data_IF_106275319751
#
_entry.id   IF_106275319751
#
_cell.length_a   1.000
_cell.length_b   1.000
_cell.length_c   1.000
_cell.angle_alpha   90.00
_cell.angle_beta   90.00
_cell.angle_gamma   90.00
#
_symmetry.space_group_name_H-M   'P 1'
#
loop_
_entity.id
_entity.type
_entity.pdbx_description
1 polymer ?
#
# COMPACT_ATOMS: atom_id res chain seq x y z
N UNK A 1 -11.40 -11.95 -19.07
CA UNK A 1 -10.67 -12.38 -17.65
C UNK A 1 -9.85 -10.89 -17.32
N UNK A 2 -10.91 -9.95 -16.74
CA UNK A 2 -10.74 -8.48 -16.50
C UNK A 2 -9.61 -8.60 -14.91
N UNK A 3 -8.63 -9.51 -15.07
CA UNK A 3 -7.78 -9.70 -13.50
C UNK A 3 -7.71 -8.10 -12.72
N UNK A 4 -8.28 -8.85 -11.76
CA UNK A 4 -8.10 -7.74 -10.41
C UNK A 4 -6.83 -7.09 -10.06
N UNK A 5 -6.84 -5.78 -10.66
CA UNK A 5 -5.56 -5.58 -10.53
C UNK A 5 -5.37 -5.05 -8.65
N UNK A 6 -4.39 -5.39 -8.40
CA UNK A 6 -4.34 -4.80 -7.05
C UNK A 6 -2.91 -4.35 -6.31
N UNK A 7 -3.26 -3.67 -5.57
CA UNK A 7 -1.43 -2.50 -5.00
C UNK A 7 -1.25 -3.01 -3.81
N UNK A 8 -0.23 -3.21 -3.92
CA UNK A 8 0.58 -3.98 -2.71
C UNK A 8 1.41 -2.56 -2.04
N UNK A 9 1.00 -2.57 -0.60
CA UNK A 9 2.17 -1.72 0.08
C UNK A 9 3.35 -2.46 0.72
N UNK A 10 4.20 -1.85 0.48
CA UNK A 10 5.47 -2.75 0.65
C UNK A 10 5.95 -1.91 1.81
N UNK A 11 7.25 -2.27 2.54
CA UNK A 11 7.70 -1.50 3.22
C UNK A 11 9.87 -1.88 3.15
N UNK A 12 10.00 -1.07 2.70
CA UNK A 12 11.45 -0.99 2.49
C UNK A 12 12.37 -1.46 3.87
N UNK A 13 12.40 -0.76 4.56
CA UNK A 13 12.69 -0.74 5.98
C UNK A 13 12.16 -2.36 6.70
N UNK A 14 10.86 -2.09 6.30
CA UNK A 14 10.75 -3.61 7.49
C UNK A 14 10.93 -5.46 6.38
N UNK A 15 11.26 -4.58 5.23
CA UNK A 15 11.22 -5.35 4.12
C UNK A 15 10.25 -6.62 3.42
N UNK A 16 8.93 -6.20 4.30
CA UNK A 16 7.64 -6.89 4.15
C UNK A 16 6.68 -5.82 3.32
N UNK A 17 5.52 -7.03 2.73
CA UNK A 17 4.35 -6.62 1.88
C UNK A 17 3.55 -6.43 3.59
N UNK A 18 2.93 -5.03 3.72
CA UNK A 18 2.05 -4.31 4.76
C UNK A 18 0.91 -4.71 4.47
N UNK A 19 0.04 -4.70 3.43
CA UNK A 19 -1.14 -4.77 2.72
C UNK A 19 -1.36 -4.87 1.27
N UNK A 20 -2.65 -5.42 1.01
CA UNK A 20 -3.02 -5.25 -0.34
C UNK A 20 -4.37 -5.05 -0.75
N UNK A 21 -4.47 -3.93 -1.42
CA UNK A 21 -5.81 -3.56 -1.86
C UNK A 21 -5.77 -3.46 -3.60
N UNK A 22 -7.32 -3.87 -3.57
CA UNK A 22 -8.05 -3.93 -4.73
C UNK A 22 -8.05 -2.83 -5.25
N UNK A 23 -7.49 -2.26 -6.71
CA UNK A 23 -7.97 -1.25 -7.20
C UNK A 23 -9.17 -1.06 -8.18
N UNK A 24 -10.15 -2.03 -7.67
CA UNK A 24 -11.20 -1.96 -8.44
C UNK A 24 -12.37 -1.51 -6.96
N UNK A 25 -12.23 -1.13 -5.86
CA UNK A 25 -12.76 -0.60 -4.94
C UNK A 25 -12.25 0.06 -4.32
N UNK A 26 -10.55 0.86 -4.54
CA UNK A 26 -10.09 1.36 -3.68
C UNK A 26 -9.13 2.45 -5.03
N UNK A 27 -8.90 3.53 -4.49
CA UNK A 27 -8.53 4.32 -5.90
C UNK A 27 -6.72 4.92 -5.03
N UNK A 28 -6.28 5.21 -6.14
CA UNK A 28 -5.18 5.62 -5.10
C UNK A 28 -4.74 6.27 -4.12
N UNK A 29 -5.96 7.55 -4.01
CA UNK A 29 -5.57 8.61 -2.19
C UNK A 29 -6.31 7.62 -2.03
N UNK A 30 -7.49 6.75 -1.69
CA UNK A 30 -8.00 5.96 -0.11
C UNK A 30 -6.47 5.13 0.44
N UNK A 31 -5.96 4.68 -1.03
CA UNK A 31 -5.23 3.46 -0.27
C UNK A 31 -3.99 4.42 0.44
N UNK A 32 -3.71 5.57 0.03
CA UNK A 32 -2.68 6.32 0.48
C UNK A 32 -3.11 6.93 1.69
N UNK A 33 -4.59 7.21 1.55
CA UNK A 33 -4.77 7.58 3.25
C UNK A 33 -4.78 6.33 4.21
N UNK A 34 -5.54 5.18 3.66
CA UNK A 34 -5.57 3.99 4.48
C UNK A 34 -3.96 3.78 5.04
N UNK A 35 -2.96 3.76 3.98
CA UNK A 35 -1.77 3.53 4.55
C UNK A 35 -0.93 4.36 5.23
N UNK A 36 -1.49 6.26 5.22
CA UNK A 36 -1.34 6.76 6.58
C UNK A 36 -1.65 6.87 7.67
N UNK A 37 -3.48 6.01 7.81
CA UNK A 37 -3.81 5.92 9.22
C UNK A 37 -3.32 4.74 9.40
N UNK A 38 -3.18 3.53 9.04
CA UNK A 38 -2.98 2.27 9.19
C UNK A 38 -1.53 2.24 9.53
N UNK A 39 -0.32 2.32 8.62
CA UNK A 39 0.95 2.93 8.67
C UNK A 39 1.66 4.01 9.03
N UNK A 40 1.09 5.17 9.51
CA UNK A 40 1.33 6.21 10.05
C UNK A 40 2.55 6.10 11.09
N UNK A 41 2.72 4.65 11.98
CA UNK A 41 3.78 4.90 12.84
C UNK A 41 5.08 4.45 11.91
N UNK A 42 4.98 3.77 10.87
CA UNK A 42 6.01 3.30 9.64
C UNK A 42 6.88 4.58 9.78
N UNK A 43 5.29 5.60 8.61
CA UNK A 43 5.78 6.78 8.36
C UNK A 43 6.85 7.98 9.25
N UNK A 44 5.84 7.68 10.57
CA UNK A 44 6.71 8.78 11.32
C UNK A 44 8.33 8.12 12.08
N UNK A 45 8.36 7.05 11.90
CA UNK A 45 9.30 6.41 12.24
C UNK A 45 10.29 6.32 10.75
N UNK A 46 10.27 7.44 9.63
CA UNK A 46 10.90 7.55 9.20
C UNK A 46 10.59 5.90 7.62
N UNK A 47 10.45 5.32 8.19
CA UNK A 47 10.31 4.23 7.50
C UNK A 47 9.88 4.67 5.52
N UNK A 48 10.50 3.97 4.59
CA UNK A 48 10.10 3.97 3.42
C UNK A 48 8.77 2.77 3.00
N UNK A 49 7.41 3.34 2.75
CA UNK A 49 6.32 2.90 2.33
C UNK A 49 6.51 3.02 1.15
N UNK A 50 6.62 2.04 0.36
CA UNK A 50 6.33 2.02 -1.43
C UNK A 50 5.06 1.61 -1.86
N UNK A 51 4.42 1.85 -2.34
CA UNK A 51 2.16 1.03 -3.20
C UNK A 51 3.38 0.73 -4.82
N UNK A 52 3.17 -0.41 -5.05
CA UNK A 52 3.39 -1.44 -5.91
C UNK A 52 2.30 -1.93 -6.66
N UNK A 53 1.72 -1.56 -8.02
CA UNK A 53 1.34 -1.70 -8.93
C UNK A 53 1.35 -3.60 -8.89
N UNK A 54 0.65 -4.74 -8.82
CA UNK A 54 0.64 -5.98 -9.08
C UNK A 54 -0.54 -6.35 -10.39
N UNK A 55 0.34 -6.01 -11.91
CA UNK A 55 -0.36 -6.39 -12.75
C UNK A 55 -0.28 -7.67 -12.87
#
# INVERSE_FOLDING_TARGET
MEGARFKEVYCADCKMVLARYSTKYFDDADITELVRIHYSSHIKEGHVVETRLSV
#
